data_IF_991992686852
#
_entry.id   IF_991992686852
#
_cell.length_a   1.000
_cell.length_b   1.000
_cell.length_c   1.000
_cell.angle_alpha   90.00
_cell.angle_beta   90.00
_cell.angle_gamma   90.00
#
_symmetry.space_group_name_H-M   'P 1'
#
loop_
_entity.id
_entity.type
_entity.pdbx_description
1 polymer ?
#
# COMPACT_ATOMS: atom_id res chain seq x y z
N UNK A 1 -22.26 0.76 1.06
CA UNK A 1 -23.08 0.81 2.30
C UNK A 1 -21.69 1.33 2.98
N UNK A 2 -21.95 2.18 4.51
CA UNK A 2 -20.47 2.12 5.09
C UNK A 2 -19.88 1.34 5.96
N UNK A 3 -20.94 0.18 6.17
CA UNK A 3 -20.39 -1.20 6.65
C UNK A 3 -19.38 -1.77 5.76
N UNK A 4 -19.22 -2.16 4.05
CA UNK A 4 -18.58 -2.12 3.46
C UNK A 4 -17.54 -1.60 3.24
N UNK A 5 -17.32 -0.35 3.82
CA UNK A 5 -16.24 0.36 3.84
C UNK A 5 -15.15 -0.16 4.68
N UNK A 6 -16.00 -0.48 5.95
CA UNK A 6 -15.04 -0.83 7.38
C UNK A 6 -14.59 -2.42 7.16
N UNK A 7 -15.03 -3.41 6.19
CA UNK A 7 -14.99 -4.68 5.54
C UNK A 7 -13.35 -4.80 4.95
N UNK A 8 -13.34 -3.60 4.09
CA UNK A 8 -12.40 -3.43 3.21
C UNK A 8 -10.96 -3.16 3.57
N UNK A 9 -11.19 -2.32 4.91
CA UNK A 9 -10.09 -2.12 5.65
C UNK A 9 -9.34 -3.41 6.52
N UNK A 10 -10.24 -4.39 5.93
CA UNK A 10 -9.71 -5.24 7.28
C UNK A 10 -8.54 -6.22 6.20
N UNK A 11 -7.17 -5.57 5.66
CA UNK A 11 -6.55 -6.03 5.03
C UNK A 11 -5.86 -7.83 4.80
N UNK A 12 -5.93 -7.95 6.04
CA UNK A 12 -5.29 -9.33 6.86
C UNK A 12 -5.69 -10.42 6.29
N UNK A 13 -7.45 -10.30 6.13
CA UNK A 13 -7.96 -11.89 5.87
C UNK A 13 -8.21 -11.51 4.29
N UNK A 14 -8.05 -10.66 3.10
CA UNK A 14 -7.91 -10.94 2.11
C UNK A 14 -6.19 -11.39 1.54
N UNK A 15 -5.50 -10.73 2.12
CA UNK A 15 -4.07 -11.12 1.69
C UNK A 15 -3.59 -12.64 2.24
N UNK A 16 -4.05 -12.86 3.49
CA UNK A 16 -4.39 -14.32 3.76
C UNK A 16 -4.45 -15.56 2.70
N UNK A 17 -5.51 -15.15 2.03
CA UNK A 17 -5.95 -16.10 1.30
C UNK A 17 -5.30 -15.73 -0.12
N UNK A 18 -4.69 -14.41 -0.33
CA UNK A 18 -3.74 -14.51 -1.85
C UNK A 18 -2.73 -15.57 -1.62
N UNK A 19 -2.09 -15.07 -0.28
CA UNK A 19 -0.45 -15.46 0.05
C UNK A 19 -0.81 -17.36 0.12
N UNK A 20 -1.83 -18.19 0.10
CA UNK A 20 -1.84 -19.43 -0.39
C UNK A 20 -1.72 -19.65 -1.39
N UNK A 21 -2.23 -18.57 -2.53
CA UNK A 21 -1.51 -18.86 -3.63
C UNK A 21 -0.70 -18.74 -4.46
N UNK A 22 0.01 -17.06 -3.93
CA UNK A 22 1.17 -16.81 -4.30
C UNK A 22 2.22 -16.02 -3.66
N UNK A 23 2.61 -17.11 -2.79
CA UNK A 23 3.57 -16.55 -1.62
C UNK A 23 4.67 -15.81 -1.81
N UNK A 24 5.20 -16.13 -3.40
CA UNK A 24 6.16 -15.17 -3.47
C UNK A 24 5.93 -14.44 -5.01
N UNK A 25 4.53 -14.05 -5.39
CA UNK A 25 4.16 -12.97 -6.28
C UNK A 25 3.55 -11.89 -5.79
N UNK A 26 3.34 -11.84 -4.98
CA UNK A 26 2.51 -10.76 -3.93
C UNK A 26 4.02 -9.45 -3.60
N UNK A 27 3.29 -8.42 -4.28
CA UNK A 27 4.44 -7.03 -3.77
C UNK A 27 3.43 -6.06 -2.62
N UNK A 28 3.55 -6.55 -2.23
CA UNK A 28 2.64 -5.36 -0.79
C UNK A 28 3.80 -3.96 -0.83
N UNK A 29 2.81 -3.10 -1.01
CA UNK A 29 3.50 -1.68 -1.13
C UNK A 29 2.49 -0.41 -0.53
N UNK A 30 3.41 0.14 0.61
CA UNK A 30 2.44 1.30 1.20
C UNK A 30 2.34 2.60 0.68
N UNK A 31 1.19 2.73 0.08
CA UNK A 31 1.04 3.54 -0.49
C UNK A 31 1.18 5.25 0.55
N UNK A 32 1.83 5.32 1.71
CA UNK A 32 2.25 6.92 2.25
C UNK A 32 3.33 7.09 1.75
N UNK A 33 4.12 6.06 1.60
CA UNK A 33 5.43 6.44 1.21
C UNK A 33 5.75 6.93 -0.48
N UNK A 34 4.64 6.65 -1.10
CA UNK A 34 4.34 7.33 -2.34
C UNK A 34 4.26 8.66 -2.72
N UNK A 35 3.49 9.22 -1.45
CA UNK A 35 3.18 10.52 -1.54
C UNK A 35 4.48 11.54 -0.15
N UNK A 36 5.41 11.06 -0.02
CA UNK A 36 6.30 11.76 0.31
C UNK A 36 7.37 11.57 -0.82
N UNK A 37 7.90 10.48 -1.59
CA UNK A 37 8.65 10.88 -2.57
C UNK A 37 8.35 9.66 -3.71
N UNK A 38 7.56 10.42 -4.32
CA UNK A 38 6.99 9.75 -5.68
C UNK A 38 7.90 8.93 -6.60
N UNK A 39 8.93 9.62 -7.11
CA UNK A 39 10.06 9.06 -7.98
C UNK A 39 10.73 8.20 -7.62
N UNK A 40 11.17 8.19 -6.32
CA UNK A 40 12.05 7.43 -5.79
C UNK A 40 11.36 6.05 -5.55
N UNK A 41 10.20 6.31 -4.98
CA UNK A 41 9.13 5.43 -4.36
C UNK A 41 8.58 4.12 -5.83
N UNK A 42 8.31 5.10 -6.55
CA UNK A 42 8.10 4.47 -8.28
C UNK A 42 9.38 3.81 -8.48
N UNK A 43 10.92 4.18 -8.67
CA UNK A 43 11.65 3.39 -9.39
C UNK A 43 12.11 2.19 -7.85
N UNK A 44 11.83 2.22 -6.99
CA UNK A 44 11.73 1.01 -5.87
C UNK A 44 10.98 -0.23 -6.14
N UNK A 45 9.69 0.36 -6.48
CA UNK A 45 8.52 -0.57 -7.06
C UNK A 45 9.30 -1.03 -8.41
N UNK A 46 9.39 -0.52 -9.26
CA UNK A 46 9.58 -1.23 -10.59
C UNK A 46 10.71 -1.74 -10.55
N UNK A 47 11.98 -1.79 -9.67
CA UNK A 47 13.32 -2.35 -9.63
C UNK A 47 12.66 -3.96 -8.80
N UNK A 48 11.72 -3.52 -8.11
CA UNK A 48 11.25 -4.99 -7.28
C UNK A 48 10.69 -5.88 -8.17
N UNK A 49 9.63 -5.22 -9.09
CA UNK A 49 9.30 -6.11 -10.26
C UNK A 49 10.31 -6.50 -10.97
N UNK A 50 11.26 -5.87 -11.36
CA UNK A 50 12.12 -6.41 -12.44
C UNK A 50 12.56 -7.59 -11.54
N UNK A 51 13.72 -7.53 -10.38
CA UNK A 51 13.89 -8.27 -9.68
C UNK A 51 13.77 -9.73 -9.53
N UNK A 52 12.13 -9.41 -9.34
CA UNK A 52 11.21 -10.94 -9.65
C UNK A 52 10.94 -11.73 -10.38
N UNK A 53 10.73 -11.40 -11.41
CA UNK A 53 10.44 -11.51 -13.29
C UNK A 53 11.93 -12.12 -13.89
N UNK A 54 13.15 -11.60 -13.08
CA UNK A 54 14.72 -12.44 -13.67
C UNK A 54 15.63 -13.09 -13.24
N UNK A 55 14.72 -13.94 -12.09
CA UNK A 55 15.75 -14.58 -11.25
C UNK A 55 17.31 -14.54 -10.72
N UNK A 56 17.10 -13.10 -10.58
CA UNK A 56 18.75 -12.46 -9.89
C UNK A 56 19.42 -12.03 -11.10
N UNK A 57 19.39 -11.47 -11.98
CA UNK A 57 19.63 -10.50 -13.33
C UNK A 57 19.83 -9.03 -12.66
N UNK A 58 20.54 -8.12 -12.70
CA UNK A 58 20.68 -7.15 -12.19
C UNK A 58 19.61 -6.46 -13.03
N UNK A 59 19.41 -4.93 -12.45
CA UNK A 59 18.05 -4.06 -12.73
C UNK A 59 18.65 -3.54 -13.76
N UNK A 60 18.23 -3.27 -15.24
CA UNK A 60 18.83 -2.70 -16.32
C UNK A 60 18.82 -1.19 -15.70
N UNK A 61 19.98 -0.63 -16.35
CA UNK A 61 20.31 0.63 -15.77
C UNK A 61 19.19 1.93 -16.45
N UNK A 62 18.39 1.67 -17.53
CA UNK A 62 17.38 1.94 -18.28
C UNK A 62 16.21 2.44 -17.57
N UNK A 63 15.73 1.56 -16.61
CA UNK A 63 14.35 1.35 -15.72
C UNK A 63 15.14 2.39 -14.57
N UNK A 64 15.92 2.93 -14.69
CA UNK A 64 16.22 4.47 -14.18
C UNK A 64 16.17 5.92 -15.01
N UNK A 65 16.15 5.49 -15.89
CA UNK A 65 16.06 6.80 -17.08
C UNK A 65 14.78 6.60 -17.42
N UNK A 66 13.74 5.72 -17.63
CA UNK A 66 12.41 6.25 -17.71
C UNK A 66 11.76 7.66 -16.92
N UNK A 67 11.48 8.27 -18.25
CA UNK A 67 10.74 9.26 -17.54
C UNK A 67 9.47 9.26 -16.80
N UNK A 68 9.26 9.61 -15.57
CA UNK A 68 8.18 9.88 -14.66
C UNK A 68 7.90 10.79 -14.13
N UNK A 69 6.69 11.12 -15.28
CA UNK A 69 5.68 12.18 -14.91
C UNK A 69 5.49 12.71 -13.99
N UNK A 70 5.91 13.69 -13.04
CA UNK A 70 5.40 13.56 -11.98
C UNK A 70 4.50 14.32 -11.55
N UNK A 71 3.65 14.97 -13.10
CA UNK A 71 2.72 15.68 -13.47
C UNK A 71 1.42 14.31 -13.48
N UNK A 72 1.55 13.44 -13.06
CA UNK A 72 0.24 12.96 -13.25
C UNK A 72 -0.92 14.27 -12.22
N UNK A 73 -1.46 15.14 -13.24
CA UNK A 73 -2.82 15.92 -12.87
C UNK A 73 -3.41 14.90 -12.12
N UNK A 74 -3.38 14.34 -11.32
CA UNK A 74 -4.89 13.53 -10.97
C UNK A 74 -6.38 14.68 -10.70
N UNK A 75 -6.73 14.32 -11.80
CA UNK A 75 -7.85 14.87 -12.05
C UNK A 75 -8.53 15.20 -10.83
N UNK A 76 -8.50 16.28 -10.16
CA UNK A 76 -9.02 16.85 -8.67
C UNK A 76 -10.49 16.70 -8.72
N UNK A 77 -11.04 15.17 -8.41
CA UNK A 77 -12.18 14.79 -8.13
C UNK A 77 -12.74 15.60 -6.80
N UNK A 78 -14.05 16.68 -6.98
CA UNK A 78 -14.23 18.05 -6.38
C UNK A 78 -13.89 17.32 -4.67
N UNK A 79 -12.85 17.84 -3.61
CA UNK A 79 -13.06 16.98 -2.45
C UNK A 79 -14.19 17.48 -1.99
N UNK A 80 -15.32 16.96 -1.74
CA UNK A 80 -16.15 17.08 -0.64
C UNK A 80 -15.68 17.31 0.32
N UNK A 81 -15.63 18.79 1.15
CA UNK A 81 -15.50 19.12 2.06
C UNK A 81 -15.59 17.99 3.48
N UNK A 82 -14.02 17.62 3.55
CA UNK A 82 -14.06 16.96 4.76
C UNK A 82 -14.71 17.14 5.86
N UNK A 83 -15.65 16.83 5.86
CA UNK A 83 -16.89 16.59 7.64
C UNK A 83 -15.56 15.91 8.91
N UNK A 84 -14.33 16.44 9.15
CA UNK A 84 -12.98 16.08 10.06
C UNK A 84 -13.96 15.58 11.01
N UNK A 85 -13.90 14.08 10.85
CA UNK A 85 -14.19 12.99 11.88
C UNK A 85 -13.53 12.95 13.25
N UNK A 86 -15.15 13.28 13.77
CA UNK A 86 -14.48 12.72 15.20
C UNK A 86 -13.79 12.34 16.33
N UNK A 87 -12.96 12.64 17.31
CA UNK A 87 -11.89 12.20 17.68
C UNK A 87 -12.46 10.74 18.40
N UNK A 88 -13.54 10.34 18.69
CA UNK A 88 -14.07 9.58 19.45
C UNK A 88 -13.75 8.29 18.24
N UNK A 89 -14.63 8.75 17.02
CA UNK A 89 -14.17 7.45 15.78
C UNK A 89 -12.95 7.07 15.32
N UNK A 90 -12.34 7.87 15.27
CA UNK A 90 -10.87 7.66 15.26
C UNK A 90 -10.20 7.03 16.43
N UNK A 91 -10.70 6.87 17.43
CA UNK A 91 -9.76 5.96 18.03
C UNK A 91 -11.11 4.50 18.25
N UNK A 92 -12.03 4.90 18.07
CA UNK A 92 -12.63 3.32 17.65
C UNK A 92 -12.27 2.83 16.29
N UNK A 93 -11.89 3.24 15.53
CA UNK A 93 -11.33 2.69 14.41
C UNK A 93 -10.19 2.25 14.37
N UNK A 94 -9.54 2.92 14.96
CA UNK A 94 -7.59 2.87 15.29
C UNK A 94 -7.85 1.72 16.71
N UNK A 95 -8.58 1.48 17.30
CA UNK A 95 -8.64 -0.05 18.59
C UNK A 95 -9.26 -0.91 17.25
N UNK A 96 -10.38 -0.61 16.84
CA UNK A 96 -10.85 -1.94 15.60
C UNK A 96 -9.93 -2.44 14.65
N UNK A 97 -9.00 -1.82 13.98
CA UNK A 97 -8.19 -1.93 13.14
C UNK A 97 -6.51 -2.74 13.72
N UNK A 98 -6.28 -2.17 14.94
CA UNK A 98 -5.21 -2.56 15.55
C UNK A 98 -4.59 -4.35 15.64
N UNK A 99 -5.51 -5.01 16.16
CA UNK A 99 -5.27 -6.70 15.65
C UNK A 99 -5.49 -6.96 14.30
N UNK A 100 -5.54 -6.19 13.54
CA UNK A 100 -6.08 -6.71 11.79
C UNK A 100 -4.66 -6.49 11.19
N UNK A 101 -3.95 -5.32 12.01
CA UNK A 101 -3.04 -4.51 11.36
C UNK A 101 -1.85 -5.01 11.55
N UNK A 102 -1.77 -5.89 13.58
CA UNK A 102 -0.61 -6.78 13.52
C UNK A 102 -0.44 -7.86 13.55
N UNK A 103 -1.88 -9.01 12.82
CA UNK A 103 -2.12 -10.12 11.86
C UNK A 103 -1.53 -9.94 10.43
N UNK A 104 -1.58 -8.27 9.96
CA UNK A 104 -0.93 -8.17 8.89
C UNK A 104 0.41 -8.14 8.93
N UNK A 105 0.96 -7.80 9.64
CA UNK A 105 2.48 -7.17 9.79
C UNK A 105 3.26 -8.58 10.03
N UNK A 106 2.66 -9.83 10.50
CA UNK A 106 2.87 -11.27 10.85
C UNK A 106 3.14 -11.77 9.61
N UNK A 107 2.05 -11.82 8.81
CA UNK A 107 1.70 -11.96 7.33
C UNK A 107 2.56 -11.72 6.33
N UNK A 108 3.01 -10.17 6.57
CA UNK A 108 4.03 -9.52 5.21
C UNK A 108 5.30 -9.45 5.54
N UNK A 109 5.66 -9.98 7.31
CA UNK A 109 6.89 -10.13 7.37
C UNK A 109 7.20 -8.75 7.65
N UNK A 110 6.94 -7.52 7.76
CA UNK A 110 6.76 -6.43 8.07
C UNK A 110 5.81 -5.03 8.76
N UNK A 111 5.96 -4.31 9.25
CA UNK A 111 5.31 -3.58 10.22
C UNK A 111 5.43 -1.60 8.84
N UNK A 112 3.78 -1.43 8.99
CA UNK A 112 3.29 -0.62 8.27
C UNK A 112 2.92 1.27 9.45
N UNK A 113 3.13 0.98 10.42
CA UNK A 113 2.77 2.21 11.24
C UNK A 113 1.49 3.32 11.32
N UNK A 114 0.70 2.31 10.81
CA UNK A 114 -0.56 2.78 10.62
C UNK A 114 -1.32 2.74 11.98
N UNK A 115 -1.04 2.70 13.27
CA UNK A 115 -1.60 2.41 14.65
C UNK A 115 -1.58 4.13 15.29
#
# INVERSE_FOLDING_TARGET
TRAMQVRLGVYAFFIEAWLKLYIDRLLIIKSEDFFTDTVAYTRAVIAEVYKHRQEGHEVPSEVFTIPIEAELTLTKTPKSPKKGMLNYTKHVLRDFYAPHNERLSLLVGRTFDWG
#
